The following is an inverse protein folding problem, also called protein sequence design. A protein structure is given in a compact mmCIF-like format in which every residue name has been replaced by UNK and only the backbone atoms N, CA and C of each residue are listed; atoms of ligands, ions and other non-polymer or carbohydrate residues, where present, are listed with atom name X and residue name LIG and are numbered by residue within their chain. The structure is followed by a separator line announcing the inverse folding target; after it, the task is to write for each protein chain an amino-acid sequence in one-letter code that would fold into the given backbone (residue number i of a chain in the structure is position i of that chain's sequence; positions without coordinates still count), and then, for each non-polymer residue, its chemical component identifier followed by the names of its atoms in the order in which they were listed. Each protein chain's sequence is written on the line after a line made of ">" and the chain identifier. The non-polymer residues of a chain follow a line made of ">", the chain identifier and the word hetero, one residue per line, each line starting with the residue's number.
data_IF_925113810464
#
_entry.id   IF_925113810464
#
_cell.length_a   1.000
_cell.length_b   1.000
_cell.length_c   1.000
_cell.angle_alpha   90.00
_cell.angle_beta   90.00
_cell.angle_gamma   90.00
#
_symmetry.space_group_name_H-M   'P 1'
#
loop_
_entity.id
_entity.type
_entity.pdbx_description
1 polymer ?
#
# COMPACT_ATOMS: atom_id res chain seq x y z
N UNK A 1 -34.92 -18.13 -1.42
CA UNK A 1 -33.21 -18.23 -1.37
C UNK A 1 -32.30 -17.39 -2.09
N UNK A 2 -31.76 -16.68 -1.67
CA UNK A 2 -31.47 -15.30 -0.17
C UNK A 2 -31.08 -14.24 -0.59
N UNK A 3 -31.31 -13.29 -0.36
CA UNK A 3 -31.37 -12.01 -0.40
C UNK A 3 -29.54 -12.42 -0.21
N UNK A 4 -28.88 -10.86 -1.05
CA UNK A 4 -27.68 -9.89 -0.60
C UNK A 4 -26.81 -10.15 -1.89
N UNK A 5 -27.06 -8.68 -2.60
CA UNK A 5 -25.73 -8.15 -3.17
C UNK A 5 -26.05 -7.15 -3.63
N UNK A 6 -26.82 -5.80 -3.44
CA UNK A 6 -26.91 -4.78 -4.05
C UNK A 6 -26.70 -4.01 -3.26
N UNK A 7 -26.32 -4.15 -2.22
CA UNK A 7 -26.48 -3.12 -1.01
C UNK A 7 -25.19 -3.00 -0.26
N UNK A 8 -24.19 -1.93 -1.19
CA UNK A 8 -22.76 -1.90 -0.77
C UNK A 8 -21.92 -1.18 -1.73
N UNK A 9 -22.45 -0.32 -3.26
CA UNK A 9 -21.66 0.46 -3.98
C UNK A 9 -21.19 2.09 -3.18
N UNK A 10 -22.21 2.43 -2.27
CA UNK A 10 -21.35 4.03 -1.82
C UNK A 10 -20.93 3.45 -0.40
N UNK A 11 -20.99 2.33 -0.02
CA UNK A 11 -19.86 1.82 1.04
C UNK A 11 -18.37 1.10 0.54
N UNK A 12 -18.59 0.50 -0.94
CA UNK A 12 -17.35 0.80 -1.84
C UNK A 12 -16.77 2.15 -1.74
N UNK A 13 -17.24 2.88 -2.82
CA UNK A 13 -16.77 4.00 -2.65
C UNK A 13 -16.16 5.14 -1.92
N UNK A 14 -17.22 4.67 -0.14
CA UNK A 14 -16.60 5.37 1.02
C UNK A 14 -15.35 4.79 0.92
N UNK A 15 -14.93 3.27 1.32
CA UNK A 15 -14.40 2.30 1.38
C UNK A 15 -12.86 3.25 0.48
N UNK A 16 -13.20 3.00 -0.80
CA UNK A 16 -12.02 4.03 -1.45
C UNK A 16 -11.61 4.78 -1.58
N UNK A 17 -12.14 6.05 -1.19
CA UNK A 17 -11.85 7.80 -0.74
C UNK A 17 -11.04 7.14 0.81
N UNK A 18 -11.72 6.90 1.42
CA UNK A 18 -11.04 6.66 2.69
C UNK A 18 -9.80 5.84 2.70
N UNK A 19 -9.85 4.76 2.03
CA UNK A 19 -8.04 4.49 1.61
C UNK A 19 -7.30 5.38 1.15
N UNK A 20 -8.04 6.19 -0.30
CA UNK A 20 -6.97 6.93 -1.06
C UNK A 20 -6.79 8.15 -0.12
N UNK A 21 -6.98 8.17 0.78
CA UNK A 21 -6.89 9.62 1.62
C UNK A 21 -5.97 9.24 2.90
N UNK A 22 -6.16 8.14 3.30
CA UNK A 22 -5.05 7.10 4.06
C UNK A 22 -3.63 7.13 3.71
N UNK A 23 -3.76 6.43 2.47
CA UNK A 23 -2.61 6.35 1.58
C UNK A 23 -2.11 8.16 1.23
N UNK A 24 -3.06 9.24 0.83
CA UNK A 24 -2.31 10.25 0.60
C UNK A 24 -1.84 10.82 1.96
N UNK A 25 -2.04 10.84 3.10
CA UNK A 25 -1.23 11.02 4.08
C UNK A 25 -0.02 10.28 4.58
N UNK A 26 -0.11 8.83 4.24
CA UNK A 26 1.32 8.12 4.23
C UNK A 26 2.43 8.28 3.35
N UNK A 27 2.25 8.60 2.54
CA UNK A 27 3.24 9.50 1.05
C UNK A 27 3.27 10.58 1.64
N UNK A 28 2.85 11.46 2.02
CA UNK A 28 3.17 12.41 2.51
C UNK A 28 3.90 12.86 3.86
N UNK A 29 3.36 11.58 4.65
CA UNK A 29 4.72 11.19 5.61
C UNK A 29 5.72 10.83 5.32
N UNK A 30 5.90 10.14 4.34
CA UNK A 30 7.01 9.11 3.56
C UNK A 30 8.18 10.76 2.75
N UNK A 31 7.11 11.44 2.68
CA UNK A 31 8.17 12.98 1.70
C UNK A 31 8.44 13.82 2.58
N UNK A 32 7.55 14.53 4.03
CA UNK A 32 8.27 15.36 4.77
C UNK A 32 9.16 14.84 5.66
N UNK A 33 8.76 13.23 6.12
CA UNK A 33 9.84 13.10 7.96
C UNK A 33 10.84 12.17 6.72
N UNK A 34 10.68 11.74 5.79
CA UNK A 34 11.81 10.81 5.15
C UNK A 34 12.46 11.02 3.87
N UNK A 35 12.08 11.86 3.57
CA UNK A 35 12.61 12.86 2.17
C UNK A 35 12.13 11.54 0.67
N UNK A 36 11.62 10.75 1.08
CA UNK A 36 11.22 9.49 -0.11
C UNK A 36 10.35 9.93 -0.93
N UNK A 37 10.41 8.94 -2.21
CA UNK A 37 9.37 9.33 -3.32
C UNK A 37 8.33 9.64 -2.84
N UNK A 38 7.05 10.58 -3.51
CA UNK A 38 5.66 10.62 -2.84
C UNK A 38 4.90 9.14 -3.84
N UNK A 39 5.83 8.60 -4.93
CA UNK A 39 4.76 7.59 -5.19
C UNK A 39 4.66 6.58 -4.81
N UNK A 40 5.63 6.78 -3.51
CA UNK A 40 5.66 5.27 -2.24
C UNK A 40 5.61 5.79 -0.59
N UNK A 41 4.49 5.03 -0.23
CA UNK A 41 3.71 4.93 0.61
C UNK A 41 5.10 4.82 2.04
N UNK A 42 4.79 5.29 3.19
CA UNK A 42 5.72 5.35 4.56
C UNK A 42 5.93 3.32 4.67
N UNK A 43 4.83 2.86 4.71
CA UNK A 43 4.53 1.73 5.13
C UNK A 43 5.64 0.50 4.07
N UNK A 44 5.47 0.48 3.09
CA UNK A 44 5.84 0.26 1.80
C UNK A 44 7.28 -0.14 1.67
N UNK A 45 7.69 1.65 1.99
CA UNK A 45 9.35 2.17 2.32
C UNK A 45 10.02 0.88 3.50
N UNK A 46 9.25 1.48 4.36
CA UNK A 46 9.37 0.59 5.74
C UNK A 46 9.83 -0.79 5.20
N UNK A 47 8.81 -1.22 4.83
CA UNK A 47 9.05 -2.90 4.47
C UNK A 47 10.10 -3.21 4.06
N UNK A 48 10.48 -2.59 2.35
CA UNK A 48 11.46 -2.96 1.46
C UNK A 48 12.62 -1.92 2.34
N UNK A 49 13.14 -1.47 3.35
CA UNK A 49 14.23 -1.13 4.15
C UNK A 49 14.54 -1.56 4.64
N UNK A 50 13.56 -2.20 5.58
CA UNK A 50 13.63 -2.75 7.01
C UNK A 50 14.30 -4.54 6.55
N UNK A 51 13.52 -4.83 5.45
CA UNK A 51 13.52 -6.36 5.00
C UNK A 51 13.67 -6.70 4.18
N UNK A 52 13.71 -5.77 3.37
CA UNK A 52 14.58 -6.26 1.55
C UNK A 52 15.74 -5.07 1.23
N UNK A 53 15.72 -4.46 2.04
CA UNK A 53 17.15 -3.63 2.26
C UNK A 53 18.43 -4.34 3.42
N UNK A 54 19.46 -3.80 3.26
CA UNK A 54 20.78 -4.08 3.49
C UNK A 54 21.07 -4.16 5.03
N UNK A 55 19.40 -3.79 5.87
CA UNK A 55 19.49 -4.06 7.09
C UNK A 55 19.90 -2.61 7.91
N UNK A 56 19.75 -1.81 7.08
CA UNK A 56 20.11 -0.31 8.03
C UNK A 56 18.87 -0.10 9.51
N UNK A 57 19.72 -0.67 10.72
CA UNK A 57 18.83 -0.83 11.70
C UNK A 57 18.06 0.07 12.09
N UNK A 58 18.01 1.79 11.67
CA UNK A 58 17.23 2.80 11.67
C UNK A 58 15.74 2.36 10.95
N UNK A 59 15.43 1.40 10.21
CA UNK A 59 13.98 1.47 9.65
C UNK A 59 13.33 0.32 10.03
N UNK A 60 14.17 -0.90 10.64
CA UNK A 60 13.75 -1.85 12.09
C UNK A 60 13.01 -1.33 12.84
N UNK A 61 13.48 -0.45 13.23
CA UNK A 61 12.54 0.12 15.18
C UNK A 61 11.17 1.05 13.97
N UNK A 62 10.98 1.31 13.03
CA UNK A 62 9.78 2.51 12.34
C UNK A 62 8.95 1.12 11.43
N UNK A 63 9.64 0.51 10.88
CA UNK A 63 8.73 -0.64 10.92
C UNK A 63 7.81 -0.99 11.43
N UNK A 64 8.31 -1.53 13.07
CA UNK A 64 7.99 -1.98 13.77
C UNK A 64 6.60 -1.10 14.67
N UNK A 65 7.10 0.26 14.70
CA UNK A 65 6.00 1.62 15.37
C UNK A 65 5.25 1.29 14.42
N UNK A 66 5.20 1.85 13.06
CA UNK A 66 4.08 1.88 11.89
C UNK A 66 3.52 0.45 12.01
N UNK A 67 3.85 -0.35 12.23
CA UNK A 67 2.74 -1.75 12.40
C UNK A 67 2.16 -2.09 13.33
N UNK A 68 2.63 -1.64 14.70
CA UNK A 68 1.66 -1.50 15.92
C UNK A 68 0.93 0.02 15.93
N UNK A 69 1.81 1.02 14.95
CA UNK A 69 0.35 1.98 15.18
C UNK A 69 -1.23 1.55 14.38
N UNK A 70 -1.22 0.59 13.37
CA UNK A 70 -2.02 0.01 12.90
C UNK A 70 -2.19 -1.38 12.85
N UNK A 71 -1.76 -2.04 14.05
CA UNK A 71 -2.33 -3.05 14.92
C UNK A 71 -3.57 -2.88 15.04
N UNK A 72 -3.82 -1.44 16.26
CA UNK A 72 -5.64 -1.63 16.28
C UNK A 72 -6.33 -1.71 15.15
N UNK A 73 -5.99 -1.40 14.14
CA UNK A 73 -7.04 -1.63 12.78
C UNK A 73 -6.63 -2.81 12.13
N UNK A 74 -5.79 -3.90 12.72
CA UNK A 74 -5.98 -5.34 12.09
C UNK A 74 -7.14 -5.81 13.15
N UNK A 75 -7.36 -5.41 14.38
CA UNK A 75 -8.40 -5.85 14.98
C UNK A 75 -9.74 -5.97 14.00
N UNK A 76 -9.52 -5.22 12.96
CA UNK A 76 -10.53 -5.12 11.72
C UNK A 76 -11.20 -6.04 11.07
N UNK A 77 -9.27 -6.01 10.40
CA UNK A 77 -8.57 -6.63 9.18
C UNK A 77 -7.93 -7.68 9.55
N UNK A 78 -8.16 -8.78 9.95
CA UNK A 78 -7.60 -9.78 10.15
C UNK A 78 -6.29 -10.08 9.15
N UNK A 79 -6.58 -10.05 7.57
CA UNK A 79 -5.80 -9.69 6.63
C UNK A 79 -4.45 -8.69 7.22
N UNK A 80 -4.33 -8.07 7.61
CA UNK A 80 -3.61 -6.80 8.00
C UNK A 80 -2.67 -7.26 8.73
N UNK A 81 -1.86 -8.78 9.22
CA UNK A 81 -1.29 -9.23 10.16
C UNK A 81 0.40 -8.10 9.99
N UNK A 82 0.69 -7.95 8.64
CA UNK A 82 1.69 -7.14 8.51
C UNK A 82 1.52 -6.30 7.72
N UNK A 83 0.90 -4.66 8.25
CA UNK A 83 0.30 -3.52 7.31
C UNK A 83 1.43 -3.23 6.40
N UNK A 84 2.60 -3.20 6.78
CA UNK A 84 4.06 -2.84 5.57
C UNK A 84 3.85 -3.54 4.41
N UNK A 85 4.35 -4.91 5.29
CA UNK A 85 4.19 -6.18 3.87
C UNK A 85 2.98 -5.85 2.97
N UNK A 86 1.64 -5.87 3.63
CA UNK A 86 0.91 -6.11 2.80
C UNK A 86 0.88 -4.67 1.98
N UNK A 87 1.19 -3.50 2.16
CA UNK A 87 1.12 -2.00 1.55
C UNK A 87 2.42 -2.35 0.25
N UNK A 88 3.64 -3.03 0.64
CA UNK A 88 4.65 -2.80 -0.59
C UNK A 88 4.32 -3.96 -1.60
N UNK A 89 3.45 -5.35 -1.23
CA UNK A 89 3.09 -6.32 -1.64
C UNK A 89 2.31 -5.91 -2.91
N UNK A 90 1.07 -4.91 -2.33
CA UNK A 90 -0.36 -4.02 -3.45
C UNK A 90 0.40 -2.84 -4.26
N UNK A 91 1.71 -2.02 -3.67
CA UNK A 91 2.16 -0.93 -4.61
C UNK A 91 3.12 -1.84 -5.74
N UNK A 92 3.54 -2.82 -5.32
CA UNK A 92 4.72 -4.15 -6.42
C UNK A 92 3.86 -4.46 -7.47
N UNK A 93 2.30 -5.18 -7.39
CA UNK A 93 1.28 -5.73 -7.82
C UNK A 93 0.50 -4.43 -8.58
N UNK A 94 0.71 -3.25 -8.28
CA UNK A 94 -0.15 -2.25 -9.28
C UNK A 94 0.87 -1.63 -10.41
N UNK A 95 2.46 -1.51 -9.80
CA UNK A 95 3.37 -0.90 -10.64
C UNK A 95 3.71 -2.35 -11.56
N UNK A 96 3.26 -3.50 -11.49
CA UNK A 96 3.34 -4.97 -12.52
C UNK A 96 1.82 -4.68 -13.17
N UNK A 97 1.41 -4.54 -12.79
CA UNK A 97 0.22 -4.51 -13.59
C UNK A 97 0.20 -2.87 -14.53
N UNK A 98 1.21 -1.75 -14.50
CA UNK A 98 1.21 -0.63 -15.28
C UNK A 98 2.54 -1.06 -16.06
N UNK A 99 3.66 -2.35 -16.20
CA UNK A 99 4.39 -2.27 -16.56
C UNK A 99 3.88 -3.19 -17.80
N UNK A 100 2.67 -4.29 -17.64
CA UNK A 100 2.24 -4.71 -18.39
C UNK A 100 1.16 -4.25 -19.52
N UNK A 101 0.65 -3.71 -19.21
CA UNK A 101 0.16 -2.31 -19.96
C UNK A 101 1.12 -1.53 -21.08
N UNK A 102 1.80 -1.31 -20.31
CA UNK A 102 2.88 -0.40 -21.29
C UNK A 102 3.91 -1.44 -22.22
N UNK A 103 3.71 -2.43 -21.67
CA UNK A 103 4.37 -3.87 -22.39
C UNK A 103 3.65 -4.09 -23.88
N UNK A 104 2.05 -4.20 -23.73
CA UNK A 104 1.24 -4.27 -24.75
C UNK A 104 0.91 -3.27 -25.60
N UNK A 105 1.16 -2.00 -24.77
CA UNK A 105 0.90 -0.63 -26.23
C UNK A 105 2.27 -0.90 -26.72
N UNK A 106 3.33 -0.86 -26.59
CA UNK A 106 4.82 -0.92 -27.17
C UNK A 106 4.56 -1.79 -28.18
N UNK A 107 4.02 -3.24 -27.91
CA UNK A 107 4.35 -4.20 -29.19
C UNK A 107 3.05 -3.76 -30.21
N UNK A 108 1.64 -3.37 -29.56
CA UNK A 108 0.79 -2.18 -30.51
C UNK A 108 1.16 -1.20 -31.29
N UNK A 109 2.56 -0.75 -30.99
CA UNK A 109 2.97 0.44 -31.58
C UNK A 109 3.90 0.08 -32.67
N UNK A 110 4.42 -1.33 -32.37
CA UNK A 110 5.53 -1.66 -33.18
C UNK A 110 5.03 -2.40 -34.63
N UNK A 111 3.95 -2.32 -35.01
CA UNK A 111 3.38 -3.20 -36.15
C UNK A 111 3.44 -2.12 -37.05
#
# INVERSE_FOLDING_TARGET
>A
MGVCSMRNRSAIAVWTVAGGLLSLVSRFANVVLFAGSPDQTLSARAYAEAVLGAGDGRWDWRYRAINATFQPLSAIWPSQSDHCRWAWEEEVSRAMETLKQNDALDRSMGS
#
